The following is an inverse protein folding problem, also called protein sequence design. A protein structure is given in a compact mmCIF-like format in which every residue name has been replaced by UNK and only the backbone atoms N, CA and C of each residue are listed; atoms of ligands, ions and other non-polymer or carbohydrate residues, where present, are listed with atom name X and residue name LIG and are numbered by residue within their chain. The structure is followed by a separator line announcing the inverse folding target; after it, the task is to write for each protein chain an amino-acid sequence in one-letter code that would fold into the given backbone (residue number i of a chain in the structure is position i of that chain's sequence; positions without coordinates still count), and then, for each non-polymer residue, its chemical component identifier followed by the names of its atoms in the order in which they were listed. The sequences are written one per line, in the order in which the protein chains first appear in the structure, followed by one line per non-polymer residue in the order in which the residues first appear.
data_IF_425303768894
#
_entry.id   IF_425303768894
#
_cell.length_a   1.000
_cell.length_b   1.000
_cell.length_c   1.000
_cell.angle_alpha   90.00
_cell.angle_beta   90.00
_cell.angle_gamma   90.00
#
_symmetry.space_group_name_H-M   'P 1'
#
loop_
_entity.id
_entity.type
_entity.pdbx_description
1 polymer ?
#
# COMPACT_ATOMS: atom_id res chain seq x y z
N UNK A 1 3.13 -25.47 18.96
CA UNK A 1 4.29 -25.77 18.53
C UNK A 1 4.12 -25.82 17.03
N UNK A 2 3.88 -24.70 16.10
CA UNK A 2 4.01 -25.03 14.65
C UNK A 2 4.76 -23.68 14.55
N UNK A 3 6.03 -23.39 14.01
CA UNK A 3 6.68 -23.48 12.42
C UNK A 3 6.36 -22.63 11.53
N UNK A 4 7.49 -21.85 12.00
CA UNK A 4 7.28 -20.78 11.02
C UNK A 4 8.48 -21.22 9.74
N UNK A 5 8.22 -21.55 8.66
CA UNK A 5 8.48 -22.08 7.33
C UNK A 5 9.18 -20.57 6.92
N UNK A 6 10.96 -20.49 6.54
CA UNK A 6 11.69 -19.67 6.36
C UNK A 6 11.23 -19.44 4.83
N UNK A 7 10.85 -18.17 3.81
CA UNK A 7 11.41 -17.94 2.97
C UNK A 7 12.36 -18.29 1.82
N UNK A 8 11.76 -18.48 0.99
CA UNK A 8 13.07 -19.01 0.30
C UNK A 8 13.31 -17.48 -1.06
N UNK A 9 14.41 -17.25 -1.08
CA UNK A 9 14.58 -16.14 -1.84
C UNK A 9 14.91 -16.30 -3.07
N UNK A 10 13.53 -16.38 -4.16
CA UNK A 10 13.82 -15.86 -5.84
C UNK A 10 12.21 -15.79 -6.15
N UNK A 11 12.17 -14.68 -7.05
CA UNK A 11 10.93 -14.68 -7.66
C UNK A 11 9.71 -14.56 -6.71
N UNK A 12 9.08 -13.51 -5.91
CA UNK A 12 7.97 -13.14 -6.21
C UNK A 12 8.43 -11.61 -6.12
N UNK A 13 8.30 -10.86 -7.06
CA UNK A 13 7.67 -9.98 -7.50
C UNK A 13 6.28 -10.24 -8.18
N UNK A 14 5.13 -10.27 -7.52
CA UNK A 14 3.88 -10.60 -7.29
C UNK A 14 3.35 -10.34 -6.06
N UNK A 15 2.69 -8.84 -5.90
CA UNK A 15 2.13 -8.65 -5.19
C UNK A 15 2.68 -8.68 -3.46
N UNK A 16 2.41 -7.79 -2.77
CA UNK A 16 2.57 -7.93 -1.29
C UNK A 16 1.12 -8.91 -1.07
N UNK A 17 2.02 -9.60 -0.97
CA UNK A 17 0.63 -11.44 -0.84
C UNK A 17 -0.56 -10.36 0.16
N UNK A 18 -1.64 -11.42 0.05
CA UNK A 18 -3.12 -10.68 0.51
C UNK A 18 -2.81 -11.41 2.40
N UNK A 19 -1.74 -10.92 2.90
CA UNK A 19 -1.26 -11.37 3.93
C UNK A 19 -2.14 -10.14 4.72
N UNK A 20 -2.52 -9.08 4.62
CA UNK A 20 -2.83 -8.00 5.10
C UNK A 20 -4.40 -8.32 5.94
N UNK A 21 -5.27 -8.71 5.16
CA UNK A 21 -6.67 -9.24 5.47
C UNK A 21 -6.50 -9.80 6.59
N UNK A 22 -5.39 -11.05 6.91
CA UNK A 22 -5.58 -11.43 8.39
C UNK A 22 -4.91 -11.13 9.39
N UNK A 23 -3.63 -10.34 9.13
CA UNK A 23 -3.26 -9.54 10.61
C UNK A 23 -3.86 -8.13 10.72
N UNK A 24 -4.79 -7.73 10.00
CA UNK A 24 -5.83 -6.71 9.98
C UNK A 24 -6.58 -7.06 11.11
N UNK A 25 -7.31 -8.37 11.37
CA UNK A 25 -8.12 -9.07 11.87
C UNK A 25 -7.48 -8.90 13.43
N UNK A 26 -6.41 -8.89 13.90
CA UNK A 26 -5.93 -8.86 15.29
C UNK A 26 -5.90 -7.40 15.86
N UNK A 27 -5.30 -7.14 15.08
CA UNK A 27 -5.12 -5.59 15.38
C UNK A 27 -6.72 -4.55 15.67
N UNK A 28 -7.87 -4.94 16.22
CA UNK A 28 -8.68 -4.22 16.57
C UNK A 28 -9.31 -3.02 15.70
N UNK A 29 -9.62 -3.32 14.51
CA UNK A 29 -9.61 -1.71 13.24
C UNK A 29 -11.31 -2.46 13.52
N UNK A 30 -12.11 -1.20 13.07
CA UNK A 30 -13.29 -0.81 13.09
C UNK A 30 -13.87 -2.28 11.89
N UNK A 31 -14.87 -2.68 12.30
CA UNK A 31 -15.73 -3.84 11.60
C UNK A 31 -16.27 -3.35 10.03
N UNK A 32 -15.61 -2.70 9.33
CA UNK A 32 -16.01 -2.69 7.93
C UNK A 32 -16.38 -3.93 6.96
N UNK A 33 -17.80 -3.61 6.26
CA UNK A 33 -17.84 -4.57 5.67
C UNK A 33 -16.90 -4.85 4.18
N UNK A 34 -16.60 -6.13 4.29
CA UNK A 34 -15.19 -6.88 3.16
C UNK A 34 -16.17 -5.57 1.97
N UNK A 35 -15.03 -5.31 0.94
CA UNK A 35 -15.00 -4.35 0.15
C UNK A 35 -15.31 -3.44 -0.02
N UNK A 36 -15.62 -2.87 1.31
CA UNK A 36 -16.35 -1.51 1.58
C UNK A 36 -15.28 -0.41 0.66
N UNK A 37 -15.27 1.10 0.34
CA UNK A 37 -14.44 2.03 0.20
C UNK A 37 -13.36 2.09 1.49
N UNK A 38 -14.45 2.57 2.57
CA UNK A 38 -14.04 2.11 4.21
C UNK A 38 -13.31 1.52 4.30
N UNK A 39 -13.30 -0.19 4.35
CA UNK A 39 -12.55 -1.14 4.38
C UNK A 39 -11.32 -1.19 3.38
N UNK A 40 -11.46 -0.62 2.34
CA UNK A 40 -10.23 -0.47 1.24
C UNK A 40 -9.15 0.60 1.77
N UNK A 41 -9.79 1.61 2.20
CA UNK A 41 -8.66 2.91 2.66
C UNK A 41 -8.10 3.11 4.18
N UNK A 42 -9.18 1.41 4.72
CA UNK A 42 -8.14 1.37 6.05
C UNK A 42 -7.35 0.40 5.87
N UNK A 43 -7.45 -0.42 4.48
CA UNK A 43 -6.40 -1.66 4.64
C UNK A 43 -5.24 -0.61 4.17
N UNK A 44 -5.23 0.11 2.98
CA UNK A 44 -4.54 1.60 2.32
C UNK A 44 -3.72 1.94 3.82
N UNK A 45 -4.03 2.45 4.60
CA UNK A 45 -3.74 3.19 5.80
C UNK A 45 -2.55 2.49 6.54
N UNK A 46 -2.46 0.93 6.52
CA UNK A 46 -2.02 -0.19 7.36
C UNK A 46 -1.05 -0.18 6.24
N UNK A 47 -1.14 -0.33 4.76
CA UNK A 47 -0.02 -0.56 4.14
C UNK A 47 0.83 0.49 4.06
N UNK A 48 0.65 2.16 3.65
CA UNK A 48 0.83 2.80 3.90
C UNK A 48 2.13 3.41 4.74
N UNK A 49 1.64 2.82 6.16
CA UNK A 49 2.58 2.89 7.47
C UNK A 49 3.67 2.01 7.15
N UNK A 50 3.14 0.29 6.94
CA UNK A 50 4.26 -0.18 6.75
C UNK A 50 5.43 0.19 6.11
N UNK A 51 4.87 0.91 4.54
CA UNK A 51 6.60 1.87 3.60
C UNK A 51 7.01 2.92 4.68
N UNK A 52 6.17 3.78 5.82
CA UNK A 52 7.04 4.54 6.57
C UNK A 52 8.31 4.11 7.35
N UNK A 53 7.57 2.56 7.79
CA UNK A 53 8.80 1.87 8.77
C UNK A 53 9.49 0.90 8.01
N UNK A 54 9.38 1.16 6.51
CA UNK A 54 10.67 0.50 5.71
C UNK A 54 10.28 -1.38 5.77
N UNK A 55 8.99 -1.30 5.97
CA UNK A 55 8.29 -2.94 5.97
C UNK A 55 8.25 -3.11 4.92
N UNK A 56 7.82 -2.26 4.06
CA UNK A 56 7.53 -2.03 1.85
C UNK A 56 7.88 -1.10 2.01
N UNK A 57 8.50 -1.76 0.75
CA UNK A 57 9.28 -0.46 -0.37
C UNK A 57 8.08 0.67 -0.91
N UNK A 58 8.95 1.36 -1.11
CA UNK A 58 7.50 2.63 -2.16
C UNK A 58 7.19 2.26 -3.33
N UNK A 59 8.28 1.70 -4.04
CA UNK A 59 7.50 0.41 -5.44
C UNK A 59 6.39 -0.13 -5.00
N UNK A 60 6.46 -1.14 -4.11
CA UNK A 60 5.82 -2.49 -3.70
C UNK A 60 4.39 -1.88 -3.34
N UNK A 61 3.99 -0.44 -2.60
CA UNK A 61 3.16 0.20 -2.12
C UNK A 61 2.25 0.55 -3.18
N UNK A 62 3.00 1.06 -4.33
CA UNK A 62 2.43 1.84 -5.76
C UNK A 62 1.98 0.41 -6.80
N UNK A 63 2.90 -0.33 -6.54
CA UNK A 63 2.00 -1.12 -7.44
C UNK A 63 1.18 -2.08 -6.87
N UNK A 64 0.93 -2.38 -5.33
CA UNK A 64 0.05 -2.96 -4.91
C UNK A 64 -1.49 -2.14 -5.27
N UNK A 65 -1.16 -0.75 -4.76
CA UNK A 65 -2.17 0.11 -5.17
C UNK A 65 -2.60 -0.19 -6.26
N UNK A 66 -2.01 0.29 -7.46
CA UNK A 66 -2.71 0.12 -9.31
C UNK A 66 -2.97 -1.04 -9.12
N UNK A 67 -2.28 -2.25 -8.90
CA UNK A 67 -3.26 -3.35 -8.73
C UNK A 67 -4.27 -3.71 -8.59
N UNK A 68 -4.57 -3.06 -7.13
CA UNK A 68 -6.07 -3.15 -6.56
C UNK A 68 -6.99 -2.68 -7.09
N UNK A 69 -6.44 -1.22 -7.58
CA UNK A 69 -7.32 0.19 -7.12
C UNK A 69 -7.41 1.06 -8.47
N UNK A 70 -6.20 0.16 -9.10
CA UNK A 70 -6.07 1.13 -10.00
C UNK A 70 -6.09 2.55 -10.12
N UNK A 71 -6.81 3.79 -10.91
CA UNK A 71 -6.37 5.09 -10.08
C UNK A 71 -8.34 5.35 -9.55
N UNK A 72 -8.77 4.29 -9.56
CA UNK A 72 -10.68 4.57 -9.09
C UNK A 72 -10.66 4.68 -7.62
N UNK A 73 -9.41 4.54 -6.41
CA UNK A 73 -9.90 4.96 -5.52
C UNK A 73 -8.93 6.04 -4.88
N UNK A 74 -9.84 7.28 -5.17
CA UNK A 74 -9.36 8.28 -4.91
C UNK A 74 -8.43 8.87 -3.90
N UNK A 75 -8.61 8.16 -2.37
CA UNK A 75 -7.45 8.38 -1.68
C UNK A 75 -6.19 7.78 -2.18
N UNK A 76 -6.04 6.97 -2.73
CA UNK A 76 -4.66 6.22 -3.43
C UNK A 76 -4.71 6.54 -4.77
N UNK A 77 -4.91 7.79 -5.58
CA UNK A 77 -5.18 7.95 -7.06
C UNK A 77 -3.62 8.33 -7.33
N UNK A 78 -3.25 8.95 -6.69
CA UNK A 78 -1.65 10.14 -6.10
C UNK A 78 -0.27 8.46 -6.31
N UNK A 79 -0.74 7.40 -5.59
CA UNK A 79 0.00 6.47 -5.25
C UNK A 79 0.02 5.32 -6.69
N UNK A 80 -1.74 5.60 -7.55
CA UNK A 80 -1.15 4.66 -8.51
C UNK A 80 -0.65 5.33 -9.82
N UNK A 81 -0.86 6.75 -9.58
CA UNK A 81 -0.15 7.65 -10.60
C UNK A 81 1.43 7.75 -10.61
N UNK A 82 2.13 7.33 -9.49
CA UNK A 82 3.39 6.98 -9.01
C UNK A 82 3.97 6.08 -9.75
N UNK A 83 2.50 5.04 -9.12
CA UNK A 83 3.51 3.57 -9.93
C UNK A 83 3.67 3.33 -11.39
N UNK A 84 2.73 4.25 -12.29
CA UNK A 84 3.49 4.90 -13.69
C UNK A 84 4.37 5.46 -14.08
N UNK A 85 4.87 6.04 -13.23
CA UNK A 85 5.90 7.17 -13.22
C UNK A 85 7.62 6.27 -12.70
N UNK A 86 7.57 5.31 -12.57
CA UNK A 86 8.45 4.56 -12.18
C UNK A 86 8.75 3.82 -13.68
N UNK A 87 7.90 3.45 -14.75
CA UNK A 87 7.91 2.85 -15.94
C UNK A 87 8.44 3.83 -16.90
N UNK A 88 8.34 5.41 -16.73
CA UNK A 88 8.75 6.23 -16.91
C UNK A 88 9.96 7.25 -16.89
N UNK A 89 10.58 6.64 -16.10
CA UNK A 89 11.81 6.66 -15.66
C UNK A 89 13.15 7.07 -16.55
N UNK A 90 12.98 6.26 -17.40
CA UNK A 90 13.94 6.27 -18.74
C UNK A 90 13.60 7.83 -20.33
N UNK A 91 12.13 7.74 -19.85
CA UNK A 91 11.35 8.88 -20.90
C UNK A 91 11.70 10.07 -19.68
N UNK A 92 11.92 10.42 -18.47
CA UNK A 92 11.73 11.68 -17.72
C UNK A 92 12.90 11.82 -17.35
N UNK A 93 13.11 13.16 -16.69
CA UNK A 93 14.09 14.17 -15.77
C UNK A 93 13.87 13.13 -14.30
N UNK A 94 13.21 12.43 -13.85
CA UNK A 94 12.48 12.44 -12.74
C UNK A 94 13.31 10.79 -11.91
N UNK A 95 14.22 11.15 -10.99
CA UNK A 95 14.82 9.76 -10.69
C UNK A 95 14.20 8.86 -10.22
N UNK A 96 14.34 7.62 -9.91
CA UNK A 96 13.84 6.86 -9.21
C UNK A 96 13.41 7.39 -7.50
N UNK A 97 14.54 8.08 -6.89
CA UNK A 97 14.85 7.99 -5.68
C UNK A 97 14.00 9.35 -5.07
N UNK A 98 14.04 10.18 -6.74
CA UNK A 98 12.54 11.51 -6.14
C UNK A 98 11.47 10.63 -6.45
N UNK A 99 11.18 9.41 -6.82
CA UNK A 99 9.63 8.95 -6.58
C UNK A 99 9.62 8.14 -5.25
N UNK A 100 10.63 7.33 -5.36
CA UNK A 100 10.40 6.97 -3.62
C UNK A 100 10.04 7.72 -2.76
N UNK A 101 10.78 9.10 -2.70
CA UNK A 101 10.02 10.64 -1.76
C UNK A 101 9.14 11.16 -1.92
N UNK A 102 8.34 10.99 -3.65
CA UNK A 102 7.18 11.17 -3.19
C UNK A 102 6.08 10.10 -2.81
N UNK A 103 6.59 9.12 -2.75
CA UNK A 103 5.98 7.92 -2.52
C UNK A 103 5.42 8.00 -0.62
N UNK A 104 6.33 7.90 -0.22
CA UNK A 104 6.81 8.31 1.16
C UNK A 104 5.93 10.04 1.54
N UNK A 105 5.82 10.69 1.24
CA UNK A 105 4.93 11.78 1.23
C UNK A 105 4.13 11.40 1.39
N UNK A 106 3.35 10.89 0.28
CA UNK A 106 1.96 10.68 -0.05
C UNK A 106 1.22 9.60 1.16
N UNK A 107 2.20 8.47 1.53
CA UNK A 107 2.16 7.56 2.59
C UNK A 107 1.46 8.40 4.20
N UNK A 108 2.38 9.66 3.86
CA UNK A 108 2.20 10.24 4.91
C UNK A 108 1.01 10.97 4.95
N UNK A 109 0.75 11.80 3.89
CA UNK A 109 -0.85 12.45 3.89
C UNK A 109 -2.16 11.58 4.17
N UNK A 110 -1.73 9.85 3.39
CA UNK A 110 -3.01 9.26 3.64
C UNK A 110 -3.16 9.06 5.16
N UNK A 111 -2.22 8.69 5.78
CA UNK A 111 -2.28 8.26 7.40
C UNK A 111 -2.41 9.69 7.98
N UNK A 112 -2.46 10.78 7.67
CA UNK A 112 -3.02 11.77 8.54
C UNK A 112 -4.26 12.70 8.28
N UNK A 113 -4.90 11.79 7.14
CA UNK A 113 -6.23 12.12 6.39
C UNK A 113 -7.19 10.72 7.17
N UNK A 114 -8.00 11.81 8.02
CA UNK A 114 -8.88 11.24 9.43
C UNK A 114 -9.45 10.07 8.80
N UNK A 115 -9.64 9.09 10.05
CA UNK A 115 -10.40 7.59 9.40
C UNK A 115 -10.87 7.64 8.58
N UNK A 116 -11.29 6.77 7.31
CA UNK A 116 -12.36 6.52 6.46
C UNK A 116 -13.69 5.82 7.39
N UNK A 117 -14.75 6.61 7.34
CA UNK A 117 -16.05 6.26 8.20
C UNK A 117 -16.78 4.93 8.19
N UNK A 118 -15.43 4.31 8.74
CA UNK A 118 -16.17 3.20 9.39
C UNK A 118 -16.60 3.00 10.75
N UNK A 119 -17.96 3.21 11.06
CA UNK A 119 -19.14 2.96 11.91
C UNK A 119 -19.11 2.01 12.79
N UNK A 120 -18.40 1.89 14.14
CA UNK A 120 -19.06 0.26 15.15
C UNK A 120 -20.05 0.55 15.83
#
# INVERSE_FOLDING_TARGET
MSMVAALDRAEAHDGLPELLPTALREVGLPSCDRGSIAAEETALRIVAAAALTGEVTPRDLTTWVHQRHGHFLKLAEELARLDDAYEYTEFTAQTREEIDADVLAEARRIIGSGPGGCTG
#
